data_IF_793352613930
#
_entry.id   IF_793352613930
#
_cell.length_a   1.000
_cell.length_b   1.000
_cell.length_c   1.000
_cell.angle_alpha   90.00
_cell.angle_beta   90.00
_cell.angle_gamma   90.00
#
_symmetry.space_group_name_H-M   'P 1'
#
loop_
_entity.id
_entity.type
_entity.pdbx_description
1 polymer ?
#
# COMPACT_ATOMS: atom_id res chain seq x y z
N UNK A 1 -14.62 43.06 -30.35
CA UNK A 1 -13.41 42.63 -31.16
C UNK A 1 -12.20 42.97 -31.22
N UNK A 2 -11.67 43.77 -30.11
CA UNK A 2 -10.22 44.58 -30.46
C UNK A 2 -9.22 43.53 -29.14
N UNK A 3 -9.61 42.77 -27.92
CA UNK A 3 -8.78 42.21 -26.85
C UNK A 3 -8.10 40.91 -27.47
N UNK A 4 -8.69 40.40 -28.84
CA UNK A 4 -8.01 39.04 -29.08
C UNK A 4 -6.50 39.85 -30.19
N UNK A 5 -6.59 40.80 -30.76
CA UNK A 5 -5.95 41.43 -31.53
C UNK A 5 -3.89 41.88 -30.92
N UNK A 6 -4.80 42.52 -29.81
CA UNK A 6 -3.79 43.22 -28.82
C UNK A 6 -2.96 42.10 -28.42
N UNK A 7 -3.30 41.52 -28.34
CA UNK A 7 -2.62 39.48 -27.48
C UNK A 7 -1.56 38.78 -28.55
N UNK A 8 -2.39 38.45 -29.37
CA UNK A 8 -2.20 37.91 -31.37
C UNK A 8 -0.38 38.52 -31.77
N UNK A 9 -0.29 39.84 -32.01
CA UNK A 9 0.51 40.55 -31.88
C UNK A 9 2.08 40.04 -30.85
N UNK A 10 1.88 40.67 -30.15
CA UNK A 10 2.95 40.39 -28.61
C UNK A 10 3.61 38.72 -28.87
N UNK A 11 2.22 37.98 -28.62
CA UNK A 11 2.89 36.16 -28.74
C UNK A 11 3.15 36.02 -29.93
N UNK A 12 3.02 36.51 -31.59
CA UNK A 12 3.26 36.00 -32.70
C UNK A 12 5.14 36.95 -32.73
N UNK A 13 5.04 37.97 -31.78
CA UNK A 13 6.35 38.83 -32.07
C UNK A 13 7.20 37.72 -31.13
N UNK A 14 7.38 37.59 -29.71
CA UNK A 14 7.68 36.58 -29.40
C UNK A 14 8.13 35.06 -29.49
N UNK A 15 7.27 34.61 -29.97
CA UNK A 15 7.29 33.60 -30.80
C UNK A 15 8.23 33.44 -31.71
N UNK A 16 8.71 34.69 -32.17
CA UNK A 16 9.32 35.03 -33.57
C UNK A 16 10.89 35.09 -32.56
N UNK A 17 10.64 35.60 -31.39
CA UNK A 17 11.99 35.75 -30.62
C UNK A 17 12.64 34.34 -30.27
N UNK A 18 11.14 33.25 -29.83
CA UNK A 18 12.28 32.72 -28.94
C UNK A 18 12.61 31.38 -30.20
N UNK A 19 12.49 31.32 -31.56
CA UNK A 19 12.53 30.55 -32.73
C UNK A 19 14.60 30.89 -33.21
N UNK A 20 14.63 32.04 -32.60
CA UNK A 20 15.60 32.82 -33.04
C UNK A 20 16.84 31.93 -32.81
N UNK A 21 16.80 32.44 -31.47
CA UNK A 21 17.72 31.20 -31.29
C UNK A 21 17.62 30.06 -30.87
N UNK A 22 17.86 29.01 -31.73
CA UNK A 22 16.98 27.81 -31.34
C UNK A 22 18.14 26.89 -30.09
N UNK A 23 19.19 27.42 -29.90
CA UNK A 23 19.93 27.09 -28.98
C UNK A 23 19.84 27.20 -27.22
N UNK A 24 18.99 27.97 -27.10
CA UNK A 24 18.50 29.14 -26.16
C UNK A 24 17.71 28.29 -25.64
N UNK A 25 16.74 28.59 -27.08
CA UNK A 25 15.33 27.89 -26.54
C UNK A 25 15.10 25.95 -26.08
N UNK A 26 16.04 25.60 -26.65
CA UNK A 26 16.12 23.86 -26.42
C UNK A 26 17.03 23.49 -25.02
N UNK A 27 17.75 24.90 -24.44
CA UNK A 27 18.35 24.37 -23.47
C UNK A 27 17.82 25.19 -21.97
N UNK A 28 16.62 25.67 -22.03
CA UNK A 28 15.86 26.68 -21.32
C UNK A 28 14.31 25.95 -21.58
N UNK A 29 13.69 25.30 -22.32
CA UNK A 29 13.09 23.83 -22.40
C UNK A 29 13.21 22.69 -21.59
N UNK A 30 14.83 22.32 -21.77
CA UNK A 30 15.51 20.91 -21.26
C UNK A 30 15.46 21.38 -19.53
N UNK A 31 15.34 22.89 -18.98
CA UNK A 31 15.23 23.26 -17.86
C UNK A 31 14.43 22.93 -17.59
N UNK A 32 13.08 24.03 -17.94
CA UNK A 32 11.97 23.48 -17.33
C UNK A 32 11.30 22.21 -17.12
N UNK A 33 11.64 21.36 -17.95
CA UNK A 33 11.08 20.14 -18.32
C UNK A 33 12.09 18.85 -17.23
N UNK A 34 13.02 19.45 -17.35
CA UNK A 34 13.70 18.64 -16.35
C UNK A 34 13.29 18.63 -14.63
N UNK A 35 12.89 20.15 -14.35
CA UNK A 35 12.44 20.33 -13.19
C UNK A 35 10.81 19.73 -12.86
N UNK A 36 10.09 19.82 -14.24
CA UNK A 36 9.14 18.95 -13.91
C UNK A 36 9.29 17.45 -13.72
N UNK A 37 9.66 16.92 -14.18
CA UNK A 37 9.91 15.64 -14.30
C UNK A 37 10.54 15.07 -12.77
N UNK A 38 11.45 16.19 -12.37
CA UNK A 38 12.41 15.81 -10.96
C UNK A 38 10.66 15.66 -9.95
N UNK A 39 9.87 16.93 -10.42
CA UNK A 39 8.86 17.01 -9.20
C UNK A 39 7.71 15.88 -9.53
N UNK A 40 7.49 15.52 -10.58
CA UNK A 40 6.37 14.35 -10.74
C UNK A 40 7.20 13.16 -10.26
N UNK A 41 8.23 12.46 -10.57
CA UNK A 41 9.08 11.65 -9.79
C UNK A 41 8.76 11.59 -8.49
N UNK A 42 9.61 12.60 -7.62
CA UNK A 42 9.04 12.70 -6.07
C UNK A 42 8.13 12.49 -5.61
N UNK A 43 7.19 13.09 -6.61
CA UNK A 43 5.46 12.65 -6.42
C UNK A 43 4.91 11.12 -6.46
N UNK A 44 5.46 10.86 -7.37
CA UNK A 44 5.09 9.80 -7.77
C UNK A 44 5.77 8.38 -6.43
N UNK A 45 6.77 8.69 -6.68
CA UNK A 45 7.27 7.95 -5.22
C UNK A 45 6.77 8.01 -4.03
N UNK A 46 6.26 9.59 -3.57
CA UNK A 46 5.77 9.77 -2.62
C UNK A 46 4.36 8.66 -2.78
N UNK A 47 3.43 8.74 -3.36
CA UNK A 47 2.27 8.31 -3.74
C UNK A 47 2.74 6.99 -3.45
N UNK A 48 3.17 6.73 -4.67
CA UNK A 48 3.35 4.54 -4.42
C UNK A 48 4.02 4.25 -3.18
N UNK A 49 4.69 4.67 -2.45
CA UNK A 49 5.49 4.20 -1.34
C UNK A 49 4.23 4.25 -0.25
N UNK A 50 3.18 5.28 -0.11
CA UNK A 50 2.07 5.71 0.47
C UNK A 50 0.95 4.28 0.36
N UNK A 51 0.96 4.27 -0.71
CA UNK A 51 -0.44 3.40 -1.42
C UNK A 51 0.06 1.98 -0.94
N UNK A 52 2.00 1.73 -1.27
CA UNK A 52 2.05 0.42 -0.58
C UNK A 52 2.48 0.48 0.86
N UNK A 53 2.53 1.39 1.91
CA UNK A 53 2.45 1.64 2.68
C UNK A 53 0.67 0.90 3.79
N UNK A 54 -0.40 1.63 3.32
CA UNK A 54 -1.82 1.89 3.62
C UNK A 54 -2.23 0.37 3.14
N UNK A 55 -1.96 -0.43 2.30
CA UNK A 55 -2.45 -1.48 1.30
C UNK A 55 -2.86 -2.24 1.91
N UNK A 56 -2.16 -2.98 3.21
CA UNK A 56 -2.98 -3.33 4.94
C UNK A 56 -4.05 -2.64 5.41
N UNK A 57 -3.51 -1.69 6.37
CA UNK A 57 -4.18 -1.26 6.82
C UNK A 57 -5.74 -0.95 6.46
N UNK A 58 -5.73 -0.48 5.36
CA UNK A 58 -7.30 -0.45 4.40
C UNK A 58 -7.98 -1.39 4.00
N UNK A 59 -7.50 -2.54 4.46
CA UNK A 59 -8.27 -3.88 4.43
C UNK A 59 -8.66 -4.19 5.24
N UNK A 60 -8.45 -3.60 6.60
CA UNK A 60 -8.77 -4.06 7.75
C UNK A 60 -10.34 -3.33 7.96
N UNK A 61 -10.96 -4.25 8.45
CA UNK A 61 -12.22 -3.71 9.31
C UNK A 61 -12.49 -3.84 10.66
N UNK A 62 -12.65 -2.63 11.25
CA UNK A 62 -12.66 -1.71 12.91
C UNK A 62 -12.89 -0.47 12.57
N UNK A 63 -13.00 -0.09 14.07
CA UNK A 63 -13.40 1.52 14.13
C UNK A 63 -12.21 1.66 15.36
N UNK A 64 -11.70 0.94 16.04
CA UNK A 64 -10.64 1.31 16.54
C UNK A 64 -9.68 0.39 16.69
N UNK A 65 -8.38 0.88 16.74
CA UNK A 65 -7.13 -0.16 16.68
C UNK A 65 -6.24 0.47 17.81
N UNK A 66 -5.85 -0.77 18.76
CA UNK A 66 -4.63 -1.00 20.28
C UNK A 66 -4.11 -1.10 19.73
N UNK A 67 -2.55 -0.15 19.68
CA UNK A 67 -1.13 -1.01 19.44
C UNK A 67 -0.44 -0.04 20.50
N UNK A 68 0.72 -1.02 20.72
CA UNK A 68 1.94 -0.68 21.65
C UNK A 68 2.54 0.99 21.38
N UNK A 69 2.54 1.42 22.21
CA UNK A 69 3.35 2.52 21.79
C UNK A 69 4.61 2.86 21.20
N UNK A 70 5.46 1.46 21.42
CA UNK A 70 6.55 1.29 20.58
C UNK A 70 6.46 0.50 19.70
N UNK A 71 5.69 0.13 18.91
CA UNK A 71 5.35 0.17 17.94
C UNK A 71 5.48 0.86 16.74
N UNK A 72 6.62 1.15 15.90
CA UNK A 72 6.79 2.00 14.82
C UNK A 72 6.41 1.61 13.55
N UNK A 73 6.17 0.51 13.12
CA UNK A 73 5.39 -0.37 11.65
C UNK A 73 4.71 -1.41 11.86
N UNK A 74 3.85 -1.34 11.23
CA UNK A 74 3.28 -2.70 11.41
C UNK A 74 3.69 -3.99 11.11
N UNK A 75 5.10 -4.11 10.28
CA UNK A 75 5.68 -5.11 10.20
C UNK A 75 6.78 -5.66 11.19
N UNK A 76 7.18 -4.57 12.84
CA UNK A 76 7.75 -4.82 13.88
C UNK A 76 7.10 -4.53 14.88
N UNK A 77 5.50 -4.64 15.01
CA UNK A 77 4.50 -4.87 16.04
C UNK A 77 5.45 -5.07 17.79
N UNK A 78 5.03 -4.35 18.54
CA UNK A 78 5.26 -4.67 19.83
C UNK A 78 3.88 -5.09 20.52
N UNK A 79 4.52 -6.62 20.81
CA UNK A 79 3.08 -7.41 21.60
C UNK A 79 3.36 -6.50 23.12
N UNK A 80 1.73 -6.37 23.24
CA UNK A 80 1.43 -6.23 24.56
C UNK A 80 0.19 -7.53 25.32
N UNK A 81 -0.13 -7.27 26.41
CA UNK A 81 -0.77 -8.29 26.87
C UNK A 81 -2.21 -8.34 26.84
N UNK A 82 -2.84 -9.83 26.86
CA UNK A 82 -4.45 -9.56 26.43
C UNK A 82 -5.22 -9.25 27.03
N UNK A 83 -5.07 -9.48 28.69
CA UNK A 83 -5.62 -8.93 29.11
C UNK A 83 -6.20 -6.82 29.05
N UNK A 84 -5.01 -6.48 28.33
CA UNK A 84 -5.42 -4.83 27.83
C UNK A 84 -6.79 -5.07 27.05
N UNK A 85 -6.98 -6.12 26.15
CA UNK A 85 -8.10 -6.00 25.04
C UNK A 85 -9.23 -6.08 25.68
N UNK A 86 -9.02 -7.33 27.12
CA UNK A 86 -10.30 -7.82 27.45
C UNK A 86 -10.95 -6.61 28.53
N UNK A 87 -9.78 -5.97 29.12
CA UNK A 87 -10.36 -4.73 29.72
C UNK A 87 -11.20 -3.58 28.57
N UNK A 88 -11.06 -3.41 27.72
CA UNK A 88 -11.34 -2.35 26.49
C UNK A 88 -12.87 -3.51 25.99
N UNK A 89 -12.93 -4.48 26.09
CA UNK A 89 -14.43 -5.32 26.02
C UNK A 89 -15.31 -5.24 26.92
N UNK A 90 -14.46 -4.97 28.14
CA UNK A 90 -14.76 -4.80 29.61
C UNK A 90 -16.38 -3.30 29.61
N UNK A 91 -15.43 -2.96 28.86
CA UNK A 91 -17.22 -1.61 28.18
C UNK A 91 -17.93 -1.55 27.95
N UNK A 92 -18.92 -1.19 28.08
CA UNK A 92 -20.52 -1.55 27.59
C UNK A 92 -20.44 -0.67 26.33
N UNK A 93 -20.19 -0.14 25.67
CA UNK A 93 -19.82 0.91 24.87
C UNK A 93 -19.03 0.17 23.33
N UNK A 94 -18.41 -0.89 24.24
CA UNK A 94 -17.18 -1.84 22.77
C UNK A 94 -18.52 -2.99 22.65
N UNK A 95 -19.00 -3.41 21.54
CA UNK A 95 -19.42 -4.34 20.82
C UNK A 95 -18.98 -5.88 20.99
N UNK A 96 -17.74 -5.80 19.96
CA UNK A 96 -16.77 -7.27 20.43
C UNK A 96 -15.18 -6.33 19.83
N UNK A 97 -14.42 -7.39 20.38
CA UNK A 97 -12.68 -7.17 20.37
C UNK A 97 -12.28 -8.35 20.40
N UNK A 98 -11.14 -8.21 19.11
CA UNK A 98 -10.37 -9.96 18.84
C UNK A 98 -8.95 -8.90 18.74
N UNK A 99 -7.91 -9.75 18.86
CA UNK A 99 -6.76 -9.73 18.77
C UNK A 99 -5.87 -9.74 17.29
N UNK A 100 -4.98 -8.95 16.79
CA UNK A 100 -4.63 -9.63 15.81
C UNK A 100 -3.36 -9.36 15.92
N UNK A 101 -2.72 -10.74 15.53
CA UNK A 101 -1.04 -11.11 15.58
C UNK A 101 -0.24 -10.97 14.00
N UNK A 102 0.69 -9.64 14.30
CA UNK A 102 1.27 -9.34 12.97
C UNK A 102 2.60 -9.74 13.22
N UNK A 103 3.40 -10.78 12.45
CA UNK A 103 4.68 -11.19 12.45
C UNK A 103 5.19 -11.37 11.11
N UNK A 104 6.74 -11.94 11.28
CA UNK A 104 7.66 -12.07 9.92
C UNK A 104 7.99 -13.27 9.82
N UNK A 105 7.43 -14.48 8.97
CA UNK A 105 8.02 -15.72 8.79
C UNK A 105 8.72 -16.33 7.76
N UNK A 106 9.91 -16.64 7.94
CA UNK A 106 10.19 -17.51 6.62
C UNK A 106 9.55 -18.50 5.94
N UNK A 107 9.37 -18.25 5.01
CA UNK A 107 8.76 -19.07 3.93
C UNK A 107 9.49 -19.42 2.69
N UNK A 108 9.68 -20.65 2.86
CA UNK A 108 10.52 -21.55 1.74
C UNK A 108 10.09 -21.72 0.61
N UNK A 109 10.14 -21.38 -1.05
CA UNK A 109 9.48 -21.31 -2.44
C UNK A 109 9.15 -23.04 -2.32
N UNK A 110 8.02 -23.27 -2.39
CA UNK A 110 7.81 -24.83 -3.07
C UNK A 110 8.89 -25.71 -4.88
N UNK A 111 8.98 -24.42 -5.36
CA UNK A 111 9.05 -24.71 -6.81
C UNK A 111 10.96 -24.72 -6.55
N UNK A 112 11.32 -23.46 -6.28
CA UNK A 112 13.05 -23.12 -6.39
C UNK A 112 13.65 -23.04 -4.85
N UNK A 113 12.85 -23.44 -3.76
CA UNK A 113 13.24 -23.98 -2.60
C UNK A 113 14.36 -22.31 -1.91
N UNK A 114 14.14 -21.40 -2.55
CA UNK A 114 14.33 -20.36 -1.95
C UNK A 114 13.66 -19.60 -0.41
N UNK A 115 14.15 -19.34 0.57
CA UNK A 115 14.17 -18.69 1.35
C UNK A 115 13.76 -17.54 1.61
N UNK A 116 12.47 -17.43 1.49
CA UNK A 116 12.30 -15.81 1.85
C UNK A 116 10.99 -15.48 2.93
N UNK A 117 11.13 -13.74 3.82
CA UNK A 117 10.48 -13.70 4.77
C UNK A 117 8.73 -13.09 4.09
N UNK A 118 8.23 -13.38 5.21
CA UNK A 118 6.83 -12.64 4.75
C UNK A 118 6.06 -12.29 5.87
N UNK A 119 4.84 -11.50 5.82
CA UNK A 119 4.74 -11.24 6.50
C UNK A 119 3.03 -12.03 6.80
N UNK A 120 3.21 -12.62 7.86
CA UNK A 120 1.91 -13.40 9.00
C UNK A 120 1.48 -12.41 9.67
N UNK A 121 -0.40 -12.41 9.27
CA UNK A 121 -1.61 -12.11 10.12
C UNK A 121 -2.42 -13.31 10.79
N UNK A 122 -1.87 -13.33 11.99
CA UNK A 122 -2.78 -14.47 12.93
C UNK A 122 -3.94 -13.64 13.38
N UNK A 123 -5.47 -13.98 13.35
CA UNK A 123 -6.54 -13.46 13.56
C UNK A 123 -7.50 -14.93 13.97
N UNK A 124 -8.43 -14.50 14.57
CA UNK A 124 -9.70 -15.09 14.62
C UNK A 124 -10.20 -15.47 13.40
N UNK A 125 -10.72 -16.46 13.13
CA UNK A 125 -11.51 -16.69 11.68
C UNK A 125 -12.83 -16.40 11.70
N UNK A 126 -13.38 -16.30 13.02
CA UNK A 126 -14.64 -15.34 13.15
C UNK A 126 -14.98 -14.44 13.49
N UNK A 127 -13.66 -13.59 13.19
CA UNK A 127 -13.70 -12.03 13.35
C UNK A 127 -13.80 -11.57 11.86
N UNK A 128 -14.77 -10.75 11.60
CA UNK A 128 -14.68 -10.14 10.20
C UNK A 128 -13.54 -8.92 10.19
N UNK A 129 -12.60 -9.36 11.21
CA UNK A 129 -11.63 -8.02 10.57
C UNK A 129 -10.74 -7.73 9.32
N UNK A 130 -10.93 -8.56 8.19
CA UNK A 130 -10.82 -8.44 6.87
C UNK A 130 -11.36 -8.19 5.94
N UNK A 131 -12.02 -6.88 5.60
CA UNK A 131 -12.55 -6.25 4.54
C UNK A 131 -12.28 -7.01 2.58
N UNK A 132 -11.81 -8.12 2.95
CA UNK A 132 -11.48 -9.09 1.55
C UNK A 132 -12.13 -10.27 1.49
N UNK A 133 -13.58 -10.17 0.57
CA UNK A 133 -14.22 -11.22 0.08
C UNK A 133 -13.68 -12.88 0.07
N UNK A 134 -12.39 -13.04 -0.18
CA UNK A 134 -11.72 -14.03 -0.51
C UNK A 134 -11.31 -14.69 1.00
N UNK A 135 -11.15 -13.47 1.86
CA UNK A 135 -10.74 -13.91 3.29
C UNK A 135 -12.41 -14.76 3.98
N UNK A 136 -13.21 -13.89 3.60
CA UNK A 136 -14.61 -14.12 4.13
C UNK A 136 -14.93 -15.60 3.74
N UNK A 137 -15.18 -15.57 2.26
CA UNK A 137 -15.77 -16.91 2.30
C UNK A 137 -14.96 -17.93 2.04
N UNK A 138 -13.81 -17.74 3.04
CA UNK A 138 -12.61 -19.34 3.20
C UNK A 138 -12.71 -19.03 4.83
N UNK A 139 -13.81 -18.34 5.51
CA UNK A 139 -13.30 -18.06 6.79
C UNK A 139 -13.48 -19.88 7.73
N UNK A 140 -14.47 -20.59 6.76
CA UNK A 140 -14.96 -21.87 7.40
C UNK A 140 -13.66 -22.41 7.89
N UNK A 141 -12.36 -22.52 6.19
CA UNK A 141 -11.53 -23.49 5.66
C UNK A 141 -10.39 -22.93 6.83
N UNK A 142 -10.34 -21.51 7.22
CA UNK A 142 -9.24 -21.51 8.34
C UNK A 142 -9.24 -21.83 9.89
N UNK A 143 -10.66 -22.35 9.92
CA UNK A 143 -10.84 -23.02 11.42
C UNK A 143 -10.15 -24.61 11.46
N UNK A 144 -10.10 -25.06 9.59
CA UNK A 144 -8.88 -26.48 10.22
C UNK A 144 -7.77 -25.80 10.36
N UNK A 145 -7.37 -26.75 11.08
CA UNK A 145 -5.22 -26.63 11.97
C UNK A 145 -4.53 -26.64 10.61
N UNK A 146 -3.49 -25.85 10.50
CA UNK A 146 -2.12 -25.98 9.28
C UNK A 146 -2.89 -25.44 7.98
N UNK A 147 -3.98 -25.01 8.02
CA UNK A 147 -4.40 -23.65 7.37
C UNK A 147 -4.13 -22.82 7.14
N UNK A 148 -3.93 -22.21 5.81
CA UNK A 148 -3.56 -20.69 5.51
C UNK A 148 -3.78 -20.10 4.31
N UNK A 149 -4.36 -18.69 4.43
CA UNK A 149 -4.84 -18.21 3.28
C UNK A 149 -3.61 -17.62 2.72
N UNK A 150 -2.99 -17.33 1.17
CA UNK A 150 -1.96 -16.65 0.93
C UNK A 150 -2.42 -16.01 -0.46
N UNK A 151 -2.04 -14.35 -0.18
CA UNK A 151 -2.38 -13.87 -1.57
C UNK A 151 -2.06 -14.18 -2.99
N UNK A 152 -2.52 -14.00 -3.61
CA UNK A 152 -2.56 -14.77 -5.31
C UNK A 152 -1.49 -13.59 -5.94
N UNK A 153 -1.79 -12.80 -5.53
CA UNK A 153 -0.81 -11.49 -5.96
C UNK A 153 1.03 -11.12 -5.47
N UNK A 154 1.15 -12.07 -4.50
CA UNK A 154 2.60 -12.39 -3.85
C UNK A 154 3.67 -12.73 -5.34
N UNK A 155 4.67 -11.79 -4.74
CA UNK A 155 5.44 -11.55 -6.28
C UNK A 155 6.38 -13.40 -6.02
N UNK A 156 6.70 -13.57 -7.67
CA UNK A 156 6.91 -14.65 -7.78
C UNK A 156 8.12 -15.42 -7.12
N UNK A 157 8.96 -14.61 -6.10
CA UNK A 157 10.05 -15.04 -5.82
C UNK A 157 9.23 -16.24 -4.39
N UNK A 158 8.04 -15.70 -3.70
CA UNK A 158 7.33 -16.62 -3.34
C UNK A 158 6.66 -18.35 -3.84
N UNK A 159 6.53 -18.05 -5.14
CA UNK A 159 6.28 -19.52 -6.28
C UNK A 159 4.66 -18.69 -7.07
N UNK A 160 4.31 -19.43 -7.98
CA UNK A 160 3.55 -19.29 -8.45
C UNK A 160 1.93 -19.60 -7.83
N UNK A 161 1.77 -18.38 -6.94
CA UNK A 161 0.91 -18.85 -5.49
C UNK A 161 -0.62 -19.33 -6.54
N UNK A 162 -1.03 -18.59 -7.17
CA UNK A 162 -2.49 -17.98 -8.44
C UNK A 162 -2.62 -19.54 -8.80
N UNK A 163 -1.18 -20.22 -9.62
CA UNK A 163 -1.19 -21.52 -10.32
C UNK A 163 -1.60 -22.39 -9.06
N UNK A 164 -1.12 -22.62 -8.23
CA UNK A 164 -1.11 -23.66 -7.12
C UNK A 164 -2.43 -23.57 -5.99
N UNK A 165 -3.26 -22.40 -6.26
CA UNK A 165 -4.59 -21.71 -5.62
C UNK A 165 -5.27 -22.20 -6.44
N UNK A 166 -5.58 -22.33 -7.69
CA UNK A 166 -6.09 -22.77 -8.28
C UNK A 166 -6.37 -23.98 -8.71
N UNK A 167 -5.23 -25.27 -8.48
CA UNK A 167 -4.77 -26.17 -8.87
C UNK A 167 -6.39 -27.43 -7.41
#
# INVERSE_FOLDING_TARGET
>A
MKWIGWWYFPARLAWRQLVFDRTKLIAATCGVLFACVLVFMQLGFKDSLYASAASAPVKLDGDLFLMHKQSEAMWRPVQFKRSELMRVLGNPAVAEAYPLYLGLAPFKNIQTQTKRTLMVYGFDPDSQMFNVDAVRNKHAELRLKDTVLFDEYSRPEFGPMRQLLEM
#
